data_IF_972454855507
#
_entry.id   IF_972454855507
#
_cell.length_a   1.000
_cell.length_b   1.000
_cell.length_c   1.000
_cell.angle_alpha   90.00
_cell.angle_beta   90.00
_cell.angle_gamma   90.00
#
_symmetry.space_group_name_H-M   'P 1'
#
loop_
_entity.id
_entity.type
_entity.pdbx_description
1 polymer ?
#
# COMPACT_ATOMS: atom_id res chain seq x y z
N UNK A 1 -6.24 1.56 13.87
CA UNK A 1 -4.41 1.14 13.07
C UNK A 1 -3.96 2.67 12.63
N UNK A 2 -2.57 2.71 12.72
CA UNK A 2 -1.92 3.62 12.36
C UNK A 2 -0.61 3.59 11.45
N UNK A 3 -0.19 4.38 10.99
CA UNK A 3 1.36 3.84 10.27
C UNK A 3 2.53 3.13 10.79
N UNK A 4 2.65 3.18 12.28
CA UNK A 4 3.73 2.41 12.88
C UNK A 4 3.01 1.28 13.10
N UNK A 5 1.66 0.94 13.52
CA UNK A 5 1.55 -0.57 13.52
C UNK A 5 1.37 -1.10 12.44
N UNK A 6 0.75 -0.36 11.18
CA UNK A 6 0.84 -1.04 9.33
C UNK A 6 2.32 -1.59 9.10
N UNK A 7 3.78 -0.51 9.40
CA UNK A 7 4.87 -1.08 9.71
C UNK A 7 5.14 -2.59 9.74
N UNK A 8 5.02 -2.73 11.39
CA UNK A 8 5.36 -3.67 12.38
C UNK A 8 4.49 -4.86 11.58
N UNK A 9 2.96 -4.68 11.13
CA UNK A 9 1.76 -5.53 10.99
C UNK A 9 2.52 -6.01 9.19
N UNK A 10 2.90 -5.70 8.67
CA UNK A 10 3.90 -5.64 7.04
C UNK A 10 5.13 -6.50 7.10
N UNK A 11 6.19 -5.75 8.34
CA UNK A 11 7.26 -6.97 8.84
C UNK A 11 6.91 -7.93 9.30
N UNK A 12 5.48 -8.75 10.25
CA UNK A 12 5.21 -9.83 10.54
C UNK A 12 4.75 -10.33 9.41
N UNK A 13 4.25 -10.09 8.68
CA UNK A 13 3.81 -10.83 7.68
C UNK A 13 4.66 -10.78 6.11
N UNK A 14 6.03 -10.41 6.74
CA UNK A 14 6.93 -10.13 5.67
C UNK A 14 6.91 -10.02 4.16
N UNK A 15 6.13 -9.00 4.14
CA UNK A 15 5.71 -8.20 2.89
C UNK A 15 7.19 -7.69 2.70
N UNK A 16 7.71 -7.69 1.31
CA UNK A 16 8.61 -6.65 0.83
C UNK A 16 8.59 -5.47 0.66
N UNK A 17 9.42 -4.46 1.46
CA UNK A 17 9.33 -2.89 1.16
C UNK A 17 9.34 -2.59 -0.15
N UNK A 18 9.95 -3.67 -1.05
CA UNK A 18 9.26 -3.11 -2.53
C UNK A 18 8.36 -2.67 -2.92
N UNK A 19 7.02 -3.55 -2.24
CA UNK A 19 5.92 -3.78 -2.76
C UNK A 19 5.14 -2.54 -2.30
N UNK A 20 5.62 -1.56 -1.31
CA UNK A 20 4.77 -0.39 -0.73
C UNK A 20 5.32 0.60 -0.21
N UNK A 21 5.02 1.63 -0.30
CA UNK A 21 5.45 2.83 0.11
C UNK A 21 3.98 3.53 1.17
N UNK A 22 4.83 4.07 2.31
CA UNK A 22 4.30 4.64 3.49
C UNK A 22 4.23 6.24 3.81
N UNK A 23 4.91 7.23 2.94
CA UNK A 23 5.86 8.29 2.72
C UNK A 23 5.91 8.79 1.71
N UNK A 24 4.73 8.37 0.64
CA UNK A 24 3.93 8.89 -0.77
C UNK A 24 5.45 8.83 -1.82
N UNK A 25 6.55 8.35 -1.51
CA UNK A 25 7.86 8.03 -2.00
C UNK A 25 7.56 6.90 -2.92
N UNK A 26 7.07 6.60 -4.06
CA UNK A 26 7.09 5.53 -4.90
C UNK A 26 8.11 5.21 -5.82
N UNK A 27 7.80 4.21 -6.08
CA UNK A 27 8.47 3.22 -7.56
C UNK A 27 7.29 2.83 -8.24
N UNK A 28 7.67 2.05 -9.36
CA UNK A 28 6.41 1.59 -10.39
C UNK A 28 6.43 0.72 -9.63
N UNK A 29 4.75 0.13 -9.89
CA UNK A 29 4.40 -1.17 -8.82
C UNK A 29 4.09 -1.14 -8.03
N UNK A 30 4.36 -0.05 -7.19
CA UNK A 30 4.12 0.02 -5.34
C UNK A 30 2.55 0.39 -5.27
N UNK A 31 1.84 -0.71 -4.24
CA UNK A 31 0.93 0.30 -3.09
C UNK A 31 1.65 1.58 -2.54
N UNK A 32 0.96 2.82 -2.86
CA UNK A 32 1.51 3.73 -2.14
C UNK A 32 0.38 4.15 -1.09
N UNK A 33 0.56 4.99 0.08
CA UNK A 33 -0.23 5.20 1.13
C UNK A 33 0.63 6.90 1.19
N UNK A 34 -0.19 8.00 1.05
CA UNK A 34 0.29 9.24 1.20
C UNK A 34 -0.35 10.19 2.15
N UNK A 35 -0.15 10.99 2.21
CA UNK A 35 -0.94 12.26 3.25
C UNK A 35 -1.05 13.30 2.28
N UNK A 36 -2.26 13.43 2.28
CA UNK A 36 -2.36 14.65 1.06
C UNK A 36 -3.26 16.08 1.75
N UNK A 37 -2.45 16.84 2.44
CA UNK A 37 -3.39 17.83 3.27
C UNK A 37 -3.79 17.41 4.48
N UNK A 38 -5.24 17.63 4.84
CA UNK A 38 -5.75 16.93 5.86
C UNK A 38 -7.02 15.44 5.10
N UNK A 39 -6.28 15.04 4.65
CA UNK A 39 -6.50 13.50 3.93
C UNK A 39 -5.49 12.56 3.70
N UNK A 40 -5.63 11.07 3.37
CA UNK A 40 -5.48 10.11 3.20
C UNK A 40 -5.40 9.46 2.09
N UNK A 41 -4.34 9.66 0.78
CA UNK A 41 -4.70 8.72 -0.36
C UNK A 41 -3.52 7.36 -0.36
N UNK A 42 -4.47 6.58 -0.61
CA UNK A 42 -3.81 5.16 -1.40
C UNK A 42 -3.95 5.01 -2.72
N UNK A 43 -3.15 4.70 -3.57
CA UNK A 43 -2.76 4.31 -4.62
C UNK A 43 -1.80 3.59 -5.28
N UNK A 44 -1.87 3.11 -6.32
CA UNK A 44 -0.97 1.63 -7.06
C UNK A 44 -0.24 2.68 -8.35
N UNK A 45 1.11 2.58 -9.03
CA UNK A 45 1.72 2.72 -10.18
C UNK A 45 1.75 1.83 -11.07
N UNK A 46 0.92 2.01 -12.17
CA UNK A 46 1.24 1.38 -13.23
C UNK A 46 2.64 1.24 -13.67
N UNK A 47 3.26 0.54 -14.65
CA UNK A 47 4.37 -0.03 -15.36
C UNK A 47 5.03 1.88 -16.03
N UNK A 48 4.36 2.18 -16.73
CA UNK A 48 4.27 3.87 -17.30
C UNK A 48 4.08 5.14 -16.17
N UNK A 49 4.22 4.76 -15.12
CA UNK A 49 3.99 5.73 -14.23
C UNK A 49 2.30 6.50 -14.04
N UNK A 50 1.22 5.70 -14.32
CA UNK A 50 0.40 6.42 -13.94
C UNK A 50 -0.60 6.15 -12.45
N UNK A 51 -0.96 6.83 -11.75
CA UNK A 51 -1.51 6.37 -10.60
C UNK A 51 -2.63 5.73 -11.00
N UNK A 52 -3.20 4.70 -10.45
CA UNK A 52 -4.73 3.80 -10.63
C UNK A 52 -4.68 3.63 -9.06
N UNK A 53 -6.19 3.21 -9.54
CA UNK A 53 -7.39 2.69 -7.88
C UNK A 53 -6.84 4.26 -6.82
N UNK A 54 -6.50 5.31 -7.36
CA UNK A 54 -6.53 6.23 -6.08
C UNK A 54 -7.80 6.40 -5.49
N UNK A 55 -7.81 6.18 -4.14
CA UNK A 55 -8.37 6.24 -2.63
C UNK A 55 -8.61 6.88 -1.92
N UNK A 56 -9.32 8.02 -1.62
CA UNK A 56 -9.30 9.31 -0.67
C UNK A 56 -9.75 8.41 0.92
N UNK A 57 -9.15 9.10 2.28
CA UNK A 57 -9.66 8.72 3.63
C UNK A 57 -9.56 9.99 4.39
N UNK A 58 -10.61 10.37 5.18
CA UNK A 58 -10.51 11.12 5.97
C UNK A 58 -9.35 11.12 7.21
N UNK A 59 -8.72 9.45 7.72
CA UNK A 59 -8.42 9.22 8.61
C UNK A 59 -7.44 8.88 8.12
N UNK A 60 -6.39 8.16 8.99
CA UNK A 60 -5.20 7.64 8.90
C UNK A 60 -5.35 6.10 9.22
N UNK A 61 -6.33 5.75 9.72
CA UNK A 61 -6.80 4.56 10.35
C UNK A 61 -7.52 3.38 8.80
N UNK A 62 -8.19 3.86 8.42
CA UNK A 62 -9.39 3.34 7.23
C UNK A 62 -8.04 3.31 5.80
N UNK A 63 -7.59 4.41 5.47
CA UNK A 63 -6.01 4.68 4.90
C UNK A 63 -5.16 3.02 5.21
N UNK A 64 -4.70 2.98 6.35
CA UNK A 64 -3.83 2.28 6.75
C UNK A 64 -4.47 0.96 6.50
N UNK A 65 -5.63 0.50 6.44
CA UNK A 65 -6.47 -1.26 6.72
C UNK A 65 -6.42 -1.12 5.29
N UNK A 66 -7.08 -0.10 4.36
CA UNK A 66 -6.99 -0.43 2.64
C UNK A 66 -5.78 -0.83 1.78
N UNK A 67 -4.83 0.01 2.57
CA UNK A 67 -3.49 -0.63 1.82
C UNK A 67 -2.64 -2.00 2.44
N UNK A 68 -2.83 -2.45 4.00
CA UNK A 68 -3.09 -3.66 4.45
C UNK A 68 -3.87 -4.83 3.91
N UNK A 69 -5.09 -4.74 3.40
CA UNK A 69 -5.72 -5.50 2.98
C UNK A 69 -5.50 -5.71 1.33
N UNK A 70 -5.08 -4.29 0.45
CA UNK A 70 -4.64 -4.41 -1.02
C UNK A 70 -3.12 -5.54 -1.14
N UNK A 71 -1.77 -4.90 -0.07
CA UNK A 71 -1.07 -6.04 0.28
C UNK A 71 -1.19 -6.97 0.49
N UNK A 72 -1.95 -8.03 1.40
CA UNK A 72 -2.30 -9.24 1.59
C UNK A 72 -3.40 -9.65 0.50
N UNK A 73 -4.08 -9.18 -0.05
CA UNK A 73 -4.52 -9.63 -1.77
C UNK A 73 -3.28 -9.71 -2.53
N UNK A 74 -2.49 -8.85 -2.78
CA UNK A 74 -1.22 -9.02 -3.53
C UNK A 74 -0.39 -10.38 -3.34
N UNK A 75 -0.33 -10.48 -2.27
CA UNK A 75 0.33 -11.62 -1.62
C UNK A 75 0.54 -13.17 -1.70
N UNK A 76 -1.46 -13.02 -1.27
CA UNK A 76 -2.37 -14.45 -2.00
C UNK A 76 -2.40 -14.59 -3.29
N UNK A 77 -2.08 -13.54 -4.65
CA UNK A 77 -2.31 -13.68 -5.80
C UNK A 77 -1.38 -14.14 -6.12
N UNK A 78 -0.15 -13.46 -5.65
CA UNK A 78 1.34 -13.46 -6.35
C UNK A 78 1.40 -15.49 -6.02
N UNK A 79 1.10 -16.20 -5.04
CA UNK A 79 1.25 -17.33 -4.20
C UNK A 79 0.14 -18.34 -4.95
N UNK A 80 -1.13 -17.92 -5.36
CA UNK A 80 -2.07 -18.45 -6.18
C UNK A 80 -1.38 -18.36 -7.48
N UNK A 81 -0.78 -17.78 -8.26
CA UNK A 81 0.07 -17.99 -9.55
C UNK A 81 1.06 -17.83 -9.99
N UNK A 82 1.87 -18.31 -8.68
CA UNK A 82 3.46 -18.67 -8.74
C UNK A 82 4.41 -17.61 -9.50
N UNK A 83 3.59 -15.94 -9.27
CA UNK A 83 4.63 -14.84 -9.38
C UNK A 83 5.31 -14.47 -8.57
N UNK A 84 7.07 -14.60 -8.39
CA UNK A 84 7.76 -14.22 -7.86
C UNK A 84 8.02 -12.91 -7.55
#
# INVERSE_FOLDING_TARGET
>A
MNIEMLKQTLDVLNINFKDYSLDGISLPMQTVLSRSGDTWVTFEYDEVGRSLDLKEFINEEDACKDILERLCYLVEWRKKYNVR
#
